data_IF_443511349322
#
_entry.id   IF_443511349322
#
_cell.length_a   1.000
_cell.length_b   1.000
_cell.length_c   1.000
_cell.angle_alpha   90.00
_cell.angle_beta   90.00
_cell.angle_gamma   90.00
#
_symmetry.space_group_name_H-M   'P 1'
#
loop_
_entity.id
_entity.type
_entity.pdbx_description
1 polymer ?
#
# COMPACT_ATOMS: atom_id res chain seq x y z
N UNK A 1 12.59 10.37 6.59
CA UNK A 1 13.28 9.39 6.00
C UNK A 1 14.45 9.75 5.42
N UNK A 2 15.73 8.87 5.42
CA UNK A 2 16.55 9.07 5.10
C UNK A 2 17.26 8.13 3.58
N UNK A 3 16.28 7.14 3.43
CA UNK A 3 16.31 5.95 1.91
C UNK A 3 16.55 7.18 1.18
N UNK A 4 17.37 6.16 0.10
CA UNK A 4 17.25 7.07 -1.44
C UNK A 4 16.96 6.28 -2.70
N UNK A 5 16.26 5.91 -3.31
CA UNK A 5 16.10 4.90 -4.37
C UNK A 5 17.88 5.45 -5.45
N UNK A 6 18.26 4.43 -5.29
CA UNK A 6 19.85 4.00 -5.76
C UNK A 6 19.55 4.77 -7.63
N UNK A 7 20.49 5.88 -8.34
CA UNK A 7 21.09 6.11 -9.10
C UNK A 7 21.07 5.42 -10.44
N UNK A 8 21.80 4.07 -10.08
CA UNK A 8 22.02 3.42 -10.93
C UNK A 8 20.53 2.60 -11.48
N UNK A 9 19.63 2.52 -10.34
CA UNK A 9 18.45 1.78 -10.90
C UNK A 9 16.88 3.07 -11.89
N UNK A 10 17.57 2.54 -13.28
CA UNK A 10 16.46 3.87 -14.17
C UNK A 10 15.04 3.62 -13.76
N UNK A 11 14.39 4.82 -14.08
CA UNK A 11 12.98 5.60 -13.85
C UNK A 11 12.46 6.12 -15.12
N UNK A 12 11.33 6.03 -15.10
CA UNK A 12 10.50 4.80 -14.69
C UNK A 12 10.88 3.60 -15.48
N UNK A 13 11.08 2.86 -14.84
CA UNK A 13 11.00 1.03 -15.49
C UNK A 13 9.69 0.59 -15.18
N UNK A 14 9.53 -0.03 -16.59
CA UNK A 14 8.66 -1.63 -16.31
C UNK A 14 9.00 -2.81 -15.44
N UNK A 15 8.63 -3.30 -14.64
CA UNK A 15 8.93 -4.32 -13.76
C UNK A 15 8.01 -5.68 -13.78
N UNK A 16 6.97 -5.74 -14.52
CA UNK A 16 6.14 -6.95 -14.26
C UNK A 16 5.22 -6.65 -15.95
N UNK A 17 5.15 -7.40 -16.62
CA UNK A 17 4.10 -7.18 -17.96
C UNK A 17 2.82 -8.64 -17.47
N UNK A 18 2.38 -8.70 -17.67
CA UNK A 18 1.00 -9.71 -18.10
C UNK A 18 -0.32 -9.40 -18.72
N UNK A 19 -1.39 -10.58 -19.01
CA UNK A 19 -2.42 -10.81 -19.23
C UNK A 19 -3.89 -10.71 -18.42
N UNK A 20 -4.71 -9.87 -19.00
CA UNK A 20 -5.79 -9.83 -18.00
C UNK A 20 -6.98 -9.65 -18.73
N UNK A 21 -8.22 -9.74 -18.54
CA UNK A 21 -9.42 -9.30 -19.40
C UNK A 21 -9.79 -8.07 -19.42
N UNK A 22 -10.04 -6.89 -20.61
CA UNK A 22 -10.19 -5.86 -20.82
C UNK A 22 -11.53 -5.84 -20.02
N UNK A 23 -12.01 -4.70 -19.10
CA UNK A 23 -13.56 -4.92 -18.46
C UNK A 23 -14.35 -4.37 -19.61
N UNK A 24 -13.88 -3.26 -20.77
CA UNK A 24 -14.30 -2.85 -21.72
C UNK A 24 -15.27 -3.82 -22.52
N UNK A 25 -14.42 -4.62 -23.14
CA UNK A 25 -14.48 -5.52 -24.55
C UNK A 25 -14.56 -6.95 -23.93
N UNK A 26 -14.42 -7.75 -22.60
CA UNK A 26 -14.20 -8.66 -21.85
C UNK A 26 -12.58 -9.29 -22.30
N UNK A 27 -11.74 -9.08 -24.34
CA UNK A 27 -10.98 -9.80 -24.33
C UNK A 27 -9.63 -10.03 -23.81
N UNK A 28 -8.60 -11.04 -23.75
CA UNK A 28 -7.46 -10.65 -23.33
C UNK A 28 -6.81 -9.89 -23.84
N UNK A 29 -6.04 -8.91 -23.11
CA UNK A 29 -5.08 -7.72 -23.31
C UNK A 29 -3.94 -7.51 -22.39
N UNK A 30 -2.91 -7.17 -22.76
CA UNK A 30 -1.80 -7.06 -22.32
C UNK A 30 -1.39 -5.67 -21.06
N UNK A 31 -1.02 -6.02 -20.18
CA UNK A 31 -1.22 -4.74 -19.03
C UNK A 31 0.76 -4.91 -18.28
N UNK A 32 0.97 -3.60 -17.78
CA UNK A 32 2.35 -3.52 -17.69
C UNK A 32 2.23 -3.02 -16.22
N UNK A 33 2.75 -3.20 -14.99
CA UNK A 33 3.24 -2.42 -14.00
C UNK A 33 4.36 -2.05 -14.28
N UNK A 34 4.62 -0.63 -14.24
CA UNK A 34 5.67 0.03 -13.70
C UNK A 34 6.06 1.21 -12.82
N UNK A 35 7.61 1.70 -12.57
CA UNK A 35 7.12 3.01 -11.81
C UNK A 35 5.93 3.60 -12.21
N UNK A 36 5.59 4.33 -11.04
CA UNK A 36 4.86 5.55 -11.56
C UNK A 36 5.28 6.90 -11.75
N UNK A 37 5.36 7.55 -13.40
CA UNK A 37 5.97 8.56 -13.64
C UNK A 37 5.48 10.00 -12.56
N UNK A 38 6.29 11.07 -12.60
CA UNK A 38 6.27 12.19 -11.55
C UNK A 38 4.87 12.41 -12.12
N UNK A 39 4.52 13.43 -13.39
CA UNK A 39 3.47 13.89 -14.07
C UNK A 39 2.27 13.14 -13.84
N UNK A 40 2.25 11.85 -13.11
CA UNK A 40 0.62 11.33 -12.88
C UNK A 40 0.56 11.33 -11.27
N UNK A 41 1.23 11.70 -10.73
CA UNK A 41 1.28 12.17 -9.22
C UNK A 41 0.16 12.69 -8.76
N UNK A 42 -0.27 13.43 -9.01
CA UNK A 42 -1.57 14.45 -8.97
C UNK A 42 -3.16 13.48 -8.91
N UNK A 43 -2.48 13.04 -9.80
CA UNK A 43 -3.98 12.02 -10.52
C UNK A 43 -4.20 10.62 -9.14
N UNK A 44 -3.21 9.92 -8.83
CA UNK A 44 -2.37 9.05 -7.90
C UNK A 44 -3.29 10.05 -6.62
N UNK A 45 -2.57 10.91 -5.91
CA UNK A 45 -3.26 11.67 -4.95
C UNK A 45 -4.84 11.66 -4.82
N UNK A 46 -5.01 12.29 -6.14
CA UNK A 46 -6.88 12.17 -5.95
C UNK A 46 -7.18 10.76 -6.21
N UNK A 47 -6.37 9.60 -6.80
CA UNK A 47 -7.38 8.39 -6.34
C UNK A 47 -7.53 8.12 -5.26
N UNK A 48 -6.05 8.05 -4.71
CA UNK A 48 -6.10 7.87 -3.01
C UNK A 48 -7.20 8.35 -2.00
N UNK A 49 -6.91 9.77 -2.35
CA UNK A 49 -7.90 10.58 -1.06
C UNK A 49 -9.09 10.36 -1.51
N UNK A 50 -9.71 9.77 -3.01
CA UNK A 50 -11.10 9.86 -3.08
C UNK A 50 -11.45 8.32 -2.75
N UNK A 51 -10.79 7.08 -4.16
CA UNK A 51 -11.42 5.80 -4.05
C UNK A 51 -11.00 4.89 -2.80
N UNK A 52 -9.70 5.51 -2.55
CA UNK A 52 -9.24 4.42 -1.75
C UNK A 52 -9.35 4.86 -0.26
N UNK A 53 -9.24 6.06 -0.13
CA UNK A 53 -10.78 6.46 1.45
C UNK A 53 -12.00 6.12 1.55
N UNK A 54 -12.81 5.77 0.39
CA UNK A 54 -13.95 5.51 0.49
C UNK A 54 -14.03 4.06 0.85
N UNK A 55 -12.61 2.98 -0.01
CA UNK A 55 -12.98 1.47 0.09
C UNK A 55 -12.49 0.92 1.02
N UNK A 56 -11.19 1.62 1.06
CA UNK A 56 -10.08 1.02 2.13
C UNK A 56 -10.92 0.37 3.66
N UNK A 57 -10.77 -0.66 4.01
CA UNK A 57 -11.57 -1.46 5.14
C UNK A 57 -11.38 -0.46 6.97
N UNK A 58 -10.03 -0.18 7.06
CA UNK A 58 -9.76 0.89 8.05
C UNK A 58 -10.30 2.63 7.89
N UNK A 59 -10.06 2.84 6.92
CA UNK A 59 -10.69 4.15 6.44
C UNK A 59 -11.93 4.56 6.49
N UNK A 60 -13.09 3.49 5.66
CA UNK A 60 -14.22 2.93 6.04
C UNK A 60 -14.39 3.28 7.25
N UNK A 61 -14.35 2.73 8.23
CA UNK A 61 -14.41 1.81 9.38
C UNK A 61 -14.79 3.09 10.49
N UNK A 62 -13.26 4.00 10.36
CA UNK A 62 -13.23 5.74 10.94
C UNK A 62 -13.59 6.64 10.24
N UNK A 63 -14.75 6.11 9.19
CA UNK A 63 -15.08 7.44 7.90
C UNK A 63 -14.52 8.57 7.99
N UNK A 64 -12.89 8.03 7.31
CA UNK A 64 -11.90 8.89 7.31
C UNK A 64 -11.86 9.55 6.04
N UNK A 65 -13.05 9.44 5.09
CA UNK A 65 -13.10 10.34 4.03
C UNK A 65 -14.09 11.57 4.19
N UNK A 66 -14.73 11.60 5.25
CA UNK A 66 -15.63 12.73 5.74
C UNK A 66 -15.08 13.03 6.77
N UNK A 67 -13.35 13.30 7.08
CA UNK A 67 -13.57 13.64 8.62
C UNK A 67 -13.04 15.19 8.10
N UNK A 68 -13.60 16.12 9.16
CA UNK A 68 -13.39 17.74 8.88
C UNK A 68 -12.01 17.73 9.21
N UNK A 69 -11.21 17.63 9.71
CA UNK A 69 -10.07 18.01 9.94
C UNK A 69 -9.35 17.61 8.42
N UNK A 70 -10.10 16.84 7.36
CA UNK A 70 -9.55 16.75 6.01
C UNK A 70 -9.78 17.66 4.80
N UNK A 71 -11.11 18.18 5.53
CA UNK A 71 -11.88 19.23 4.67
C UNK A 71 -11.10 20.48 4.25
N UNK A 72 -11.12 20.97 3.17
CA UNK A 72 -10.22 22.04 2.74
C UNK A 72 -8.66 22.09 3.23
N UNK A 73 -8.09 20.82 2.67
CA UNK A 73 -6.30 21.12 2.92
C UNK A 73 -6.36 21.69 1.52
N UNK A 74 -5.32 22.48 1.52
CA UNK A 74 -4.79 22.74 0.41
C UNK A 74 -2.71 22.55 0.76
N UNK A 75 -3.09 21.78 1.94
CA UNK A 75 -2.32 21.33 2.37
C UNK A 75 -1.45 19.59 2.29
N UNK A 76 0.23 19.38 2.10
CA UNK A 76 0.86 17.88 1.74
C UNK A 76 -0.23 17.05 2.81
N UNK A 77 -0.44 16.04 1.76
CA UNK A 77 -1.06 14.51 2.26
C UNK A 77 0.35 14.26 2.51
N UNK A 78 -0.17 12.82 3.09
CA UNK A 78 0.83 11.51 3.94
C UNK A 78 1.34 11.04 2.40
N UNK A 79 0.94 10.77 1.68
CA UNK A 79 1.63 10.31 0.04
C UNK A 79 2.34 11.38 -0.53
N UNK A 80 2.68 12.57 -0.80
CA UNK A 80 3.20 13.45 -1.31
C UNK A 80 4.75 12.74 -1.14
N UNK A 81 5.03 13.21 -0.12
CA UNK A 81 6.78 12.85 0.65
C UNK A 81 7.10 11.51 0.15
N UNK A 82 5.70 10.22 0.04
CA UNK A 82 6.01 8.94 -0.13
C UNK A 82 6.50 8.69 -1.55
N UNK A 83 5.24 9.58 -2.85
CA UNK A 83 5.45 9.29 -4.13
C UNK A 83 7.06 10.18 -4.63
N UNK A 84 7.52 10.96 -3.25
CA UNK A 84 8.62 11.42 -4.53
C UNK A 84 9.75 10.74 -3.86
N UNK A 85 9.68 9.32 -3.39
CA UNK A 85 10.81 8.56 -3.19
C UNK A 85 10.78 7.72 -4.45
N UNK A 86 9.93 8.22 -5.16
CA UNK A 86 10.13 7.43 -6.51
C UNK A 86 10.52 5.84 -6.66
N UNK A 87 9.34 5.08 -5.75
CA UNK A 87 9.15 4.10 -5.69
C UNK A 87 7.67 3.22 -5.63
N UNK A 88 7.08 3.98 -5.69
CA UNK A 88 5.38 3.63 -5.95
C UNK A 88 5.74 2.97 -7.14
N UNK A 89 4.39 1.88 -7.24
CA UNK A 89 4.14 1.21 -8.50
C UNK A 89 2.37 1.82 -9.19
N UNK A 90 2.51 1.37 -10.19
CA UNK A 90 1.43 1.79 -11.55
C UNK A 90 1.18 0.84 -12.24
N UNK A 91 -0.62 0.51 -12.36
CA UNK A 91 -0.69 -0.62 -13.73
C UNK A 91 -1.11 -0.14 -15.03
N UNK A 92 -1.07 0.23 -16.01
CA UNK A 92 -1.74 0.64 -17.06
C UNK A 92 -2.13 -0.58 -18.29
N UNK A 93 -3.08 -0.12 -18.83
CA UNK A 93 -3.34 -1.17 -20.11
C UNK A 93 -2.44 -0.96 -21.11
N UNK A 94 -1.67 -1.78 -21.84
CA UNK A 94 -0.85 -1.79 -23.38
C UNK A 94 -1.73 -0.81 -24.38
N UNK A 95 -1.20 0.33 -24.88
CA UNK A 95 -1.88 1.53 -25.62
C UNK A 95 -3.10 2.31 -25.15
N UNK A 96 -2.53 2.15 -23.80
CA UNK A 96 -3.72 3.17 -22.74
C UNK A 96 -3.21 3.66 -21.68
N UNK A 97 -3.30 5.20 -21.19
CA UNK A 97 -2.62 5.68 -20.31
C UNK A 97 -3.59 5.94 -19.06
N UNK A 98 -4.51 5.06 -18.96
CA UNK A 98 -5.68 5.28 -17.94
C UNK A 98 -5.00 4.17 -16.54
N UNK A 99 -4.82 4.65 -15.70
CA UNK A 99 -4.63 4.40 -14.68
C UNK A 99 -5.35 3.02 -13.81
N UNK A 100 -4.87 1.97 -14.20
CA UNK A 100 -5.81 0.29 -14.00
C UNK A 100 -5.68 0.08 -12.26
N UNK A 101 -4.40 0.42 -11.65
CA UNK A 101 -4.46 0.73 -10.31
C UNK A 101 -3.33 1.06 -10.02
N UNK A 102 -2.62 1.23 -8.67
CA UNK A 102 -1.95 1.94 -7.86
C UNK A 102 -1.41 1.19 -6.53
N UNK A 103 0.06 1.02 -6.13
CA UNK A 103 0.23 0.68 -5.03
C UNK A 103 1.59 1.69 -4.28
N UNK A 104 1.38 2.61 -3.66
CA UNK A 104 1.84 3.74 -3.03
C UNK A 104 2.76 2.82 -2.32
N UNK A 105 4.17 2.88 -2.25
CA UNK A 105 5.34 2.32 -1.49
C UNK A 105 5.77 3.04 -0.74
N UNK A 106 6.72 3.19 0.29
CA UNK A 106 8.03 3.22 1.00
C UNK A 106 8.99 2.14 1.42
N UNK A 107 10.10 2.40 1.81
CA UNK A 107 10.76 2.11 2.55
C UNK A 107 11.07 2.06 4.09
N UNK A 108 10.84 0.92 4.88
CA UNK A 108 10.90 1.45 5.93
C UNK A 108 12.34 0.75 6.65
N UNK A 109 12.91 1.69 7.56
CA UNK A 109 14.42 1.43 7.82
C UNK A 109 14.13 1.22 9.62
N UNK A 110 14.55 0.68 9.91
CA UNK A 110 15.08 0.20 11.42
C UNK A 110 15.71 1.26 12.17
N UNK A 111 14.86 2.07 13.45
CA UNK A 111 15.98 2.80 14.10
C UNK A 111 15.70 4.32 13.39
N UNK A 112 15.01 4.26 12.11
CA UNK A 112 14.53 5.66 11.87
C UNK A 112 13.05 5.81 12.51
N UNK A 113 12.95 7.17 12.81
CA UNK A 113 11.60 7.47 12.90
C UNK A 113 11.30 8.36 12.07
N UNK A 114 9.51 8.17 11.61
CA UNK A 114 9.12 9.22 10.84
C UNK A 114 9.23 10.19 10.74
N UNK A 115 8.93 11.12 9.87
CA UNK A 115 8.70 12.90 10.28
C UNK A 115 7.48 12.79 10.87
N UNK A 116 7.17 12.82 12.27
CA UNK A 116 6.14 14.02 12.95
C UNK A 116 5.83 14.85 12.49
N UNK A 117 5.20 14.05 11.53
CA UNK A 117 4.15 15.38 10.95
C UNK A 117 2.87 15.33 12.06
N UNK A 118 2.55 16.92 12.35
CA UNK A 118 1.58 17.16 13.58
C UNK A 118 0.02 16.27 12.46
N UNK A 119 -0.17 15.06 13.03
CA UNK A 119 -1.53 14.34 12.55
C UNK A 119 -2.55 15.00 13.72
N UNK A 120 -3.35 16.03 13.20
CA UNK A 120 -4.02 16.70 14.11
C UNK A 120 -5.84 15.76 13.96
N UNK A 121 -6.26 15.18 12.97
CA UNK A 121 -7.33 14.18 13.02
C UNK A 121 -7.27 13.00 13.53
N UNK A 122 -7.74 13.18 14.96
CA UNK A 122 -7.95 12.12 15.57
C UNK A 122 -8.09 10.38 15.21
N UNK A 123 -8.72 10.26 14.12
CA UNK A 123 -9.05 9.26 13.48
C UNK A 123 -7.86 8.48 12.34
N UNK A 124 -7.16 9.62 11.59
CA UNK A 124 -6.17 9.57 11.36
C UNK A 124 -5.01 8.81 12.42
N UNK A 125 -4.75 9.64 13.76
CA UNK A 125 -4.31 9.19 14.36
C UNK A 125 -4.29 7.43 14.78
N UNK A 126 -5.92 7.07 14.96
CA UNK A 126 -6.17 6.02 15.53
C UNK A 126 -5.67 4.71 14.66
N UNK A 127 -5.65 5.67 13.51
CA UNK A 127 -5.29 4.40 11.89
C UNK A 127 -3.60 4.61 12.11
N UNK A 128 -3.10 5.29 12.33
CA UNK A 128 -1.51 5.35 12.53
C UNK A 128 -1.38 4.83 13.64
N UNK A 129 -1.74 4.76 15.13
CA UNK A 129 -1.15 3.90 15.86
C UNK A 129 -1.66 2.33 15.77
N UNK A 130 -2.88 2.05 15.19
CA UNK A 130 -2.81 0.65 14.20
C UNK A 130 -1.87 -0.11 13.96
N UNK A 131 -1.46 0.61 12.93
CA UNK A 131 -0.02 0.56 11.56
C UNK A 131 0.84 0.26 12.58
N UNK A 132 1.31 1.32 13.35
CA UNK A 132 2.55 1.10 14.58
C UNK A 132 2.24 -0.39 15.02
N UNK A 133 0.99 -0.94 15.69
CA UNK A 133 0.90 -1.49 16.64
C UNK A 133 1.06 -2.86 15.72
N UNK A 134 0.70 -3.10 14.65
CA UNK A 134 0.54 -4.44 13.59
C UNK A 134 2.42 -4.09 13.37
N UNK A 135 2.97 -3.36 12.64
CA UNK A 135 4.54 -3.56 12.62
C UNK A 135 5.00 -3.83 14.06
N UNK A 136 5.05 -3.38 14.95
CA UNK A 136 5.35 -3.70 16.01
C UNK A 136 5.16 -5.12 16.64
N UNK A 137 4.32 -5.66 16.70
CA UNK A 137 4.11 -7.09 16.44
C UNK A 137 4.22 -7.74 15.80
N UNK A 138 4.77 -7.58 14.25
CA UNK A 138 5.15 -8.60 13.44
C UNK A 138 6.73 -8.69 13.28
N UNK A 139 7.03 -7.48 14.20
CA UNK A 139 8.66 -7.54 14.33
C UNK A 139 9.78 -8.43 12.76
N UNK A 140 9.33 -7.28 11.94
CA UNK A 140 9.62 -7.89 10.79
C UNK A 140 11.51 -7.79 10.71
N UNK A 141 11.72 -6.73 11.45
CA UNK A 141 13.32 -6.69 11.43
C UNK A 141 14.43 -7.66 12.20
N UNK A 142 13.58 -7.98 13.10
CA UNK A 142 14.55 -9.04 14.10
C UNK A 142 14.14 -10.15 13.21
N UNK A 143 12.51 -10.38 13.24
CA UNK A 143 12.14 -12.15 12.47
C UNK A 143 13.14 -12.02 11.14
N UNK A 144 13.48 -11.41 10.81
CA UNK A 144 14.08 -11.61 8.74
C UNK A 144 15.14 -11.30 8.94
N UNK A 145 16.17 -10.70 10.14
CA UNK A 145 17.51 -10.05 9.97
C UNK A 145 17.61 -8.84 9.35
N UNK A 146 16.87 -7.78 8.88
CA UNK A 146 17.47 -6.65 8.01
C UNK A 146 16.49 -5.50 8.65
N UNK A 147 17.68 -4.81 8.32
CA UNK A 147 17.70 -2.72 8.29
C UNK A 147 16.59 -2.34 7.78
N UNK A 148 15.83 -2.92 6.13
CA UNK A 148 15.16 -2.53 5.83
C UNK A 148 14.04 -3.17 4.89
N UNK A 149 13.29 -2.92 4.77
CA UNK A 149 12.22 -3.60 3.66
C UNK A 149 11.35 -2.50 2.66
N UNK A 150 11.09 -2.76 2.05
CA UNK A 150 9.30 -2.20 0.74
C UNK A 150 8.50 -2.42 1.79
N UNK A 151 7.85 -1.01 2.02
CA UNK A 151 6.25 -1.16 2.51
C UNK A 151 5.22 -0.35 1.81
N UNK A 152 3.93 -0.06 2.50
CA UNK A 152 3.17 -0.03 1.74
C UNK A 152 2.40 1.24 2.40
N UNK A 153 2.08 2.60 1.74
CA UNK A 153 0.85 3.01 2.25
C UNK A 153 -0.77 3.24 1.69
N UNK A 154 -0.88 1.46 0.57
CA UNK A 154 -1.97 1.79 -0.11
C UNK A 154 -1.92 1.07 -1.32
N UNK A 155 -2.91 0.16 -1.56
CA UNK A 155 -2.94 -0.15 -2.95
C UNK A 155 -4.65 -0.47 -3.04
N UNK A 156 -4.48 0.13 -4.26
CA UNK A 156 -5.94 0.63 -5.01
C UNK A 156 -5.79 0.10 -6.61
N UNK A 157 -7.17 -0.89 -6.95
CA UNK A 157 -7.16 -0.89 -8.32
C UNK A 157 -9.27 -0.25 -8.65
N UNK A 158 -8.61 0.47 -9.17
CA UNK A 158 -9.74 1.54 -10.42
C UNK A 158 -11.02 0.30 -10.08
N UNK A 159 -12.35 1.12 -9.88
CA UNK A 159 -13.23 0.10 -9.81
C UNK A 159 -13.64 -0.37 -10.93
N UNK A 160 -13.77 -0.46 -12.30
CA UNK A 160 -13.67 -1.13 -13.15
C UNK A 160 -12.37 -1.98 -13.80
N UNK A 161 -11.29 -2.31 -13.16
CA UNK A 161 -10.81 -2.64 -13.12
C UNK A 161 -10.65 -4.07 -11.80
N UNK A 162 -11.63 -4.43 -11.13
CA UNK A 162 -11.75 -4.81 -10.09
C UNK A 162 -12.28 -6.58 -10.66
N UNK A 163 -11.53 -7.23 -9.92
CA UNK A 163 -11.89 -8.97 -10.42
C UNK A 163 -11.41 -9.44 -11.14
N UNK A 164 -10.37 -8.47 -11.99
CA UNK A 164 -9.05 -9.07 -12.91
C UNK A 164 -7.76 -9.64 -13.00
N UNK A 165 -8.23 -9.41 -11.47
CA UNK A 165 -6.69 -9.93 -11.34
C UNK A 165 -5.46 -9.20 -10.60
N UNK A 166 -5.47 -7.68 -10.84
CA UNK A 166 -4.53 -7.16 -11.17
C UNK A 166 -3.96 -6.56 -9.96
N UNK A 167 -4.36 -6.62 -8.77
CA UNK A 167 -3.89 -6.28 -7.60
C UNK A 167 -2.63 -7.35 -7.18
N UNK A 168 -3.35 -8.67 -7.78
CA UNK A 168 -2.08 -9.69 -7.55
C UNK A 168 -0.83 -9.26 -7.81
N UNK A 169 -0.91 -8.79 -9.65
CA UNK A 169 0.18 -8.85 -10.01
C UNK A 169 1.15 -7.40 -9.82
N UNK A 170 0.39 -6.32 -8.99
CA UNK A 170 0.85 -4.92 -8.84
C UNK A 170 2.18 -6.01 -7.18
N UNK A 171 1.40 -6.37 -6.71
CA UNK A 171 2.10 -6.94 -5.46
C UNK A 171 3.31 -7.83 -6.17
N UNK A 172 3.18 -8.68 -7.16
CA UNK A 172 4.17 -9.42 -7.24
C UNK A 172 5.32 -8.58 -8.20
N UNK A 173 5.13 -7.04 -8.67
CA UNK A 173 5.94 -6.31 -9.04
C UNK A 173 6.87 -5.81 -8.23
N UNK A 174 6.36 -6.03 -6.73
CA UNK A 174 7.42 -5.79 -5.71
C UNK A 174 8.57 -6.52 -5.91
N UNK A 175 8.36 -7.86 -6.11
CA UNK A 175 9.94 -8.37 -6.13
C UNK A 175 10.77 -8.47 -7.35
N UNK A 176 10.59 -7.43 -8.38
CA UNK A 176 11.65 -7.20 -9.24
C UNK A 176 12.41 -6.11 -9.15
N UNK A 177 11.35 -5.33 -8.32
CA UNK A 177 11.55 -3.83 -7.62
C UNK A 177 12.41 -3.82 -6.90
N UNK A 178 12.03 -4.65 -5.62
CA UNK A 178 12.84 -4.66 -4.44
C UNK A 178 14.34 -5.45 -4.91
N UNK A 179 14.16 -6.55 -5.47
CA UNK A 179 15.20 -6.48 -5.61
C UNK A 179 16.37 -5.97 -6.62
N UNK A 180 15.90 -4.84 -7.45
CA UNK A 180 16.44 -3.80 -8.12
C UNK A 180 17.04 -2.58 -7.13
N UNK A 181 16.30 -2.27 -5.62
CA UNK A 181 16.65 -1.56 -5.06
C UNK A 181 17.61 -2.11 -4.13
N UNK A 182 18.11 -3.23 -4.02
CA UNK A 182 19.07 -4.01 -3.43
C UNK A 182 18.12 -4.62 -1.81
N UNK A 183 16.72 -4.33 -1.65
CA UNK A 183 15.77 -4.94 -0.35
C UNK A 183 15.69 -6.53 -0.83
N UNK A 184 16.09 -7.06 0.72
CA UNK A 184 15.60 -8.31 0.58
C UNK A 184 14.05 -9.13 1.13
N UNK A 185 13.50 -7.67 1.67
CA UNK A 185 12.14 -8.02 2.28
C UNK A 185 10.68 -6.75 1.51
N UNK A 186 9.60 -7.09 1.54
CA UNK A 186 8.76 -6.64 1.16
C UNK A 186 7.64 -7.45 2.63
N UNK A 187 7.29 -6.12 3.13
CA UNK A 187 6.06 -6.43 4.26
C UNK A 187 4.84 -5.13 4.28
N UNK A 188 4.01 -5.55 4.27
CA UNK A 188 2.29 -4.36 4.45
C UNK A 188 1.56 -5.50 5.74
N UNK A 189 0.65 -4.38 6.16
CA UNK A 189 -0.56 -4.21 6.68
C UNK A 189 -1.59 -4.82 6.24
N UNK A 190 -2.26 -5.82 5.52
CA UNK A 190 -3.26 -5.95 4.99
C UNK A 190 -4.52 -6.09 5.86
N UNK A 191 -5.30 -4.74 5.50
CA UNK A 191 -6.31 -4.71 6.20
C UNK A 191 -7.51 -5.33 6.32
N UNK A 192 -7.67 -6.16 5.44
CA UNK A 192 -9.41 -6.81 4.50
C UNK A 192 -9.30 -8.02 3.95
N UNK A 193 -10.22 -8.99 3.59
CA UNK A 193 -9.91 -10.23 3.47
C UNK A 193 -9.56 -10.51 2.17
N UNK A 194 -10.11 -9.40 1.24
CA UNK A 194 -9.97 -9.39 -0.23
C UNK A 194 -8.45 -9.08 -0.37
N UNK A 195 -7.93 -8.04 0.18
CA UNK A 195 -5.91 -7.65 -0.16
C UNK A 195 -5.58 -8.59 0.91
N UNK A 196 -5.76 -9.57 1.84
CA UNK A 196 -5.16 -10.67 2.61
C UNK A 196 -4.51 -12.05 1.53
N UNK A 197 -6.20 -12.30 0.80
CA UNK A 197 -6.21 -13.14 -0.40
C UNK A 197 -4.81 -13.08 -1.33
N UNK A 198 -5.33 -11.36 -1.94
CA UNK A 198 -4.18 -11.47 -2.94
C UNK A 198 -3.06 -11.41 -2.67
N UNK A 199 -2.26 -11.04 -1.45
CA UNK A 199 -1.38 -11.26 -1.30
C UNK A 199 -0.94 -12.46 -0.75
N UNK A 200 -1.54 -13.16 0.09
CA UNK A 200 -1.12 -14.99 -0.12
C UNK A 200 -0.89 -15.62 -1.68
N UNK A 201 -2.34 -14.91 -2.89
CA UNK A 201 -1.64 -14.91 -3.82
C UNK A 201 -0.42 -14.81 -4.97
N UNK A 202 -0.20 -13.78 -4.04
CA UNK A 202 0.96 -13.24 -4.68
C UNK A 202 2.55 -13.67 -3.69
N UNK A 203 2.60 -14.21 -3.17
CA UNK A 203 3.24 -15.47 -2.11
C UNK A 203 3.62 -14.71 -0.87
N UNK A 204 2.94 -13.73 -0.44
CA UNK A 204 3.28 -13.35 1.40
C UNK A 204 2.87 -14.41 1.84
N UNK A 205 3.56 -14.53 3.25
CA UNK A 205 3.50 -15.17 4.22
C UNK A 205 2.64 -14.23 5.43
N UNK A 206 2.31 -15.07 6.29
CA UNK A 206 1.31 -14.28 7.46
C UNK A 206 2.57 -14.24 8.45
N UNK A 207 2.76 -13.40 8.75
CA UNK A 207 3.35 -12.87 10.20
C UNK A 207 3.13 -12.85 11.53
N UNK A 208 1.83 -11.58 11.11
CA UNK A 208 1.10 -11.79 12.54
C UNK A 208 -0.56 -11.61 12.15
N UNK A 209 -1.03 -11.54 12.92
CA UNK A 209 -2.33 -11.44 12.50
C UNK A 209 -3.35 -11.58 14.21
N UNK A 210 -4.43 -10.50 14.14
CA UNK A 210 -5.20 -9.69 15.66
C UNK A 210 -6.64 -9.54 14.84
N UNK A 211 -7.49 -9.91 15.71
CA UNK A 211 -8.96 -9.39 15.60
C UNK A 211 -8.81 -8.55 15.71
N UNK A 212 -9.86 -7.59 14.95
CA UNK A 212 -10.35 -5.77 14.89
C UNK A 212 -11.14 -5.60 16.27
N UNK A 213 -11.98 -6.90 16.98
CA UNK A 213 -12.29 -6.32 17.94
C UNK A 213 -11.29 -6.66 19.67
N UNK A 214 -10.10 -7.47 18.95
CA UNK A 214 -9.35 -7.29 20.03
C UNK A 214 -8.32 -5.75 20.28
N UNK A 215 -7.82 -5.56 19.26
CA UNK A 215 -7.90 -4.13 19.08
C UNK A 215 -8.12 -2.97 20.08
N UNK A 216 -9.52 -3.06 19.80
CA UNK A 216 -10.41 -2.36 20.81
C UNK A 216 -10.21 -2.53 22.27
N UNK A 217 -10.15 -3.98 22.62
CA UNK A 217 -10.52 -4.46 24.24
C UNK A 217 -9.03 -4.16 24.74
N UNK A 218 -7.76 -4.13 23.73
CA UNK A 218 -6.60 -4.55 24.62
C UNK A 218 -5.75 -3.43 24.22
N UNK A 219 -3.95 -3.06 23.95
CA UNK A 219 -3.26 -2.38 23.52
C UNK A 219 -3.34 -2.78 21.42
N UNK A 220 -3.75 -1.55 20.57
CA UNK A 220 -3.89 -0.44 21.00
C UNK A 220 -4.65 0.46 21.35
N UNK A 221 -5.72 -0.46 21.88
CA UNK A 221 -6.91 0.75 21.87
C UNK A 221 -7.63 1.26 21.39
N UNK A 222 -7.64 0.78 19.94
CA UNK A 222 -8.21 1.46 18.93
C UNK A 222 -9.81 0.38 18.03
N UNK A 223 -10.10 1.32 18.55
CA UNK A 223 -11.72 1.02 18.16
C UNK A 223 -12.28 0.96 16.14
N UNK A 224 -12.32 0.07 15.38
CA UNK A 224 -12.93 -0.12 14.16
C UNK A 224 -14.49 0.20 14.12
N UNK A 225 -15.29 0.96 14.45
CA UNK A 225 -16.89 0.56 13.92
C UNK A 225 -17.16 -0.24 12.42
N UNK A 226 -18.01 -1.16 12.56
CA UNK A 226 -18.79 -1.17 11.58
C UNK A 226 -17.83 -1.60 10.50
N UNK A 227 -16.69 -2.71 10.67
CA UNK A 227 -15.37 -3.45 10.17
C UNK A 227 -15.55 -4.53 9.74
N UNK A 228 -15.68 -4.58 8.07
CA UNK A 228 -15.94 -5.54 7.52
C UNK A 228 -15.48 -6.76 7.68
N UNK A 229 -14.90 -7.13 8.39
CA UNK A 229 -13.59 -8.20 8.76
C UNK A 229 -13.19 -8.61 9.87
N UNK A 230 -12.72 -9.36 10.05
CA UNK A 230 -12.70 -9.76 11.56
C UNK A 230 -11.09 -9.87 12.02
N UNK A 231 -10.62 -10.01 10.83
CA UNK A 231 -8.44 -9.47 11.29
C UNK A 231 -8.34 -8.86 10.27
N UNK A 232 -7.03 -7.74 10.67
CA UNK A 232 -5.82 -7.35 10.64
C UNK A 232 -4.38 -8.10 10.33
N UNK A 233 -3.68 -8.06 9.13
CA UNK A 233 -2.66 -8.92 9.16
C UNK A 233 -1.61 -8.37 8.35
N UNK A 234 -0.66 -8.38 9.18
CA UNK A 234 0.57 -8.34 8.85
C UNK A 234 1.26 -8.93 7.88
N UNK A 235 1.87 -9.06 6.72
CA UNK A 235 2.49 -10.08 5.52
C UNK A 235 3.48 -9.95 5.12
N UNK A 236 4.27 -10.61 4.67
CA UNK A 236 5.99 -10.32 4.81
C UNK A 236 6.05 -11.48 3.06
N UNK A 237 7.33 -10.95 2.19
CA UNK A 237 7.39 -12.04 1.50
C UNK A 237 9.42 -11.72 0.95
N UNK A 238 9.87 -13.08 1.16
CA UNK A 238 11.28 -12.65 1.08
C UNK A 238 11.40 -12.42 -0.54
N UNK A 239 12.38 -11.54 -0.83
CA UNK A 239 12.68 -11.18 -2.35
C UNK A 239 13.88 -11.57 -2.64
N UNK A 240 14.89 -12.96 -1.98
CA UNK A 240 16.11 -13.61 -2.75
C UNK A 240 15.44 -15.09 -3.60
#
# INVERSE_FOLDING_TARGET
MTWKRPENVAFPQVWLTFEAKDPDTGKIVKYRVQDLPEDRFDEVLNLMSTIFLRDETMCRSLDILNDPDLKGRSGKSIWDDILKQKISLVCFKEGSDEICGVNVLEVLEKDVKGNEMEIKSSKIQALMKAMEFMKAQADTYNRYGVDKFLHAMGLLVVPKYRGLGLSTEILKARVPLGRALGLKLTGTVFTGIASQNTAAKAGFVEDYSVLYEDMGKKEPFVEFPNISTPYCKFMSLRLD
#
